data_IF_692927860042
#
_entry.id   IF_692927860042
#
_cell.length_a   1.000
_cell.length_b   1.000
_cell.length_c   1.000
_cell.angle_alpha   90.00
_cell.angle_beta   90.00
_cell.angle_gamma   90.00
#
_symmetry.space_group_name_H-M   'P 1'
#
loop_
_entity.id
_entity.type
_entity.pdbx_description
1 polymer ?
#
# COMPACT_ATOMS: atom_id res chain seq x y z
N UNK A 1 -20.78 -32.81 -27.44
CA UNK A 1 -19.64 -32.77 -27.59
C UNK A 1 -19.58 -30.85 -27.96
N UNK A 2 -19.44 -30.26 -26.76
CA UNK A 2 -18.03 -30.20 -25.88
C UNK A 2 -17.11 -29.75 -27.33
N UNK A 3 -16.44 -28.44 -26.95
CA UNK A 3 -15.07 -28.20 -26.97
C UNK A 3 -14.83 -26.58 -27.06
N UNK A 4 -14.22 -26.55 -26.16
CA UNK A 4 -13.47 -25.04 -24.92
C UNK A 4 -12.66 -24.13 -26.20
N UNK A 5 -13.18 -22.99 -26.18
CA UNK A 5 -11.78 -21.93 -26.77
C UNK A 5 -11.60 -21.38 -25.26
N UNK A 6 -10.46 -21.69 -24.62
CA UNK A 6 -9.15 -21.11 -23.17
C UNK A 6 -8.27 -20.46 -24.22
N UNK A 7 -8.40 -19.23 -24.53
CA UNK A 7 -7.16 -18.64 -24.90
C UNK A 7 -6.10 -17.99 -23.68
N UNK A 8 -5.42 -18.21 -23.63
CA UNK A 8 -4.11 -18.14 -22.63
C UNK A 8 -3.13 -17.73 -23.54
N UNK A 9 -2.89 -16.06 -23.08
CA UNK A 9 -1.26 -15.78 -23.56
C UNK A 9 -0.10 -16.16 -22.23
N UNK A 10 0.64 -17.26 -22.53
CA UNK A 10 1.67 -17.34 -22.02
C UNK A 10 2.76 -16.22 -22.34
N UNK A 11 2.87 -15.52 -21.48
CA UNK A 11 4.24 -14.84 -21.48
C UNK A 11 5.22 -15.42 -20.98
N UNK A 12 6.17 -15.71 -22.01
CA UNK A 12 7.38 -16.74 -21.46
C UNK A 12 8.26 -15.07 -20.94
N UNK A 13 8.94 -14.73 -19.60
CA UNK A 13 9.74 -13.72 -19.22
C UNK A 13 10.77 -14.91 -19.59
N UNK A 14 11.86 -14.20 -20.82
CA UNK A 14 13.32 -14.73 -20.25
C UNK A 14 14.11 -13.27 -19.74
N UNK A 15 14.66 -14.00 -18.30
CA UNK A 15 15.94 -13.97 -17.36
C UNK A 15 17.24 -13.39 -18.70
N UNK A 16 17.31 -12.51 -18.84
CA UNK A 16 18.71 -11.78 -18.82
C UNK A 16 19.04 -10.95 -17.66
N UNK A 17 19.84 -11.84 -17.01
CA UNK A 17 20.85 -10.67 -15.91
C UNK A 17 22.18 -11.04 -16.74
N UNK A 18 22.73 -9.39 -17.34
CA UNK A 18 23.57 -8.95 -17.81
C UNK A 18 23.47 -7.56 -17.07
N UNK A 19 24.88 -7.39 -15.98
CA UNK A 19 24.37 -6.06 -15.71
C UNK A 19 25.74 -6.33 -14.28
N UNK A 20 27.11 -6.28 -14.74
CA UNK A 20 28.49 -5.65 -13.80
C UNK A 20 28.44 -5.09 -12.68
N UNK A 21 29.67 -5.66 -12.24
CA UNK A 21 30.41 -5.25 -11.02
C UNK A 21 30.47 -3.84 -11.24
N UNK A 22 30.88 -2.82 -9.94
CA UNK A 22 31.27 -1.54 -10.62
C UNK A 22 31.21 -1.14 -9.37
N UNK A 23 32.73 -1.09 -8.47
CA UNK A 23 33.30 0.15 -7.53
C UNK A 23 32.69 0.54 -6.51
N UNK A 24 31.90 0.25 -5.28
CA UNK A 24 32.32 1.08 -4.24
C UNK A 24 33.32 1.99 -3.53
N UNK A 25 32.64 3.29 -4.55
CA UNK A 25 33.38 4.60 -4.26
C UNK A 25 33.05 5.69 -3.86
N UNK A 26 32.92 6.52 -2.69
CA UNK A 26 32.67 7.82 -2.45
C UNK A 26 31.45 8.45 -2.68
N UNK A 27 30.84 9.05 -1.67
CA UNK A 27 30.66 10.26 -1.56
C UNK A 27 29.83 10.63 -0.57
N UNK A 28 30.61 11.42 0.31
CA UNK A 28 30.01 11.92 1.74
C UNK A 28 28.47 12.56 1.42
N UNK A 29 27.03 12.78 1.61
CA UNK A 29 26.48 13.50 2.14
C UNK A 29 26.87 15.02 2.75
N UNK A 30 27.37 15.93 2.36
CA UNK A 30 27.29 17.03 2.50
C UNK A 30 26.23 18.15 2.12
N UNK A 31 25.31 18.24 2.70
CA UNK A 31 24.01 19.43 2.44
C UNK A 31 24.39 20.60 2.36
N UNK A 32 24.68 21.10 1.37
CA UNK A 32 25.29 22.60 0.88
C UNK A 32 23.99 23.52 1.90
N UNK A 33 24.75 24.41 2.89
CA UNK A 33 23.77 25.21 3.16
C UNK A 33 23.79 26.64 1.76
N UNK A 34 23.98 26.34 1.04
CA UNK A 34 23.63 26.74 -0.45
C UNK A 34 22.85 28.32 -0.29
N UNK A 35 22.02 28.38 0.44
CA UNK A 35 21.01 29.70 0.58
C UNK A 35 21.67 30.58 1.76
N UNK A 36 22.51 30.78 2.46
CA UNK A 36 23.37 31.56 2.76
C UNK A 36 24.49 32.63 2.52
N UNK A 37 24.72 32.04 1.48
CA UNK A 37 26.05 32.57 1.05
C UNK A 37 25.91 33.41 -0.36
N UNK A 38 24.52 32.93 -1.00
CA UNK A 38 23.88 33.98 -1.94
C UNK A 38 23.24 35.05 -1.36
N UNK A 39 22.74 35.31 -0.55
CA UNK A 39 22.02 36.29 0.19
C UNK A 39 23.49 37.55 0.22
N UNK A 40 24.18 37.09 1.22
CA UNK A 40 25.64 38.04 1.44
C UNK A 40 26.03 38.33 0.19
N UNK A 41 25.90 37.84 -0.65
CA UNK A 41 26.34 38.21 -2.19
C UNK A 41 25.86 39.07 -2.90
N UNK A 42 24.08 39.17 -3.11
CA UNK A 42 23.34 39.55 -3.25
C UNK A 42 23.06 41.00 -2.68
N UNK A 43 23.14 41.14 -1.59
CA UNK A 43 23.00 42.39 -0.41
C UNK A 43 24.47 43.15 -0.65
N UNK A 44 25.54 42.34 -0.98
CA UNK A 44 27.21 43.30 -1.29
C UNK A 44 26.32 43.97 -3.09
N UNK A 45 26.70 43.21 -3.84
CA UNK A 45 26.09 43.37 -5.06
C UNK A 45 24.89 44.75 -4.94
N UNK A 46 23.91 44.70 -4.62
CA UNK A 46 22.86 45.86 -4.15
C UNK A 46 23.38 46.61 -3.41
N UNK A 47 24.42 47.14 -2.54
CA UNK A 47 25.05 48.12 -1.71
C UNK A 47 26.08 48.49 -3.05
N UNK A 48 27.25 48.01 -3.39
CA UNK A 48 27.24 48.55 -4.55
C UNK A 48 26.81 48.88 -5.49
N UNK A 49 25.87 48.87 -5.44
CA UNK A 49 24.94 49.48 -6.69
C UNK A 49 24.68 50.48 -6.11
N UNK A 50 24.16 50.64 -5.08
CA UNK A 50 23.47 51.94 -4.18
C UNK A 50 24.32 53.03 -4.19
N UNK A 51 26.01 52.99 -3.62
CA UNK A 51 27.29 53.49 -3.58
C UNK A 51 27.56 53.69 -5.22
N UNK A 52 27.92 53.24 -5.83
CA UNK A 52 28.17 53.88 -7.52
C UNK A 52 26.84 54.66 -8.18
N UNK A 53 25.58 54.28 -7.87
CA UNK A 53 24.39 55.56 -8.34
C UNK A 53 24.69 56.39 -7.88
N UNK A 54 24.84 56.85 -5.95
CA UNK A 54 24.86 58.45 -5.51
C UNK A 54 26.54 58.42 -5.54
N UNK A 55 27.70 57.98 -6.43
CA UNK A 55 28.75 58.27 -7.00
C UNK A 55 28.63 58.81 -8.32
N UNK A 56 27.79 58.69 -8.85
CA UNK A 56 27.41 58.75 -10.30
C UNK A 56 26.04 60.03 -10.36
N UNK A 57 25.42 60.47 -9.58
CA UNK A 57 24.52 61.58 -8.80
C UNK A 57 25.69 62.69 -8.70
N UNK A 58 26.20 62.39 -7.76
CA UNK A 58 27.81 63.10 -7.11
C UNK A 58 27.88 63.95 -9.05
N UNK A 59 28.73 62.91 -8.91
CA UNK A 59 29.67 62.98 -10.53
C UNK A 59 28.85 64.19 -11.25
N UNK A 60 27.82 64.18 -11.34
CA UNK A 60 26.80 65.10 -12.47
C UNK A 60 26.62 66.48 -11.72
N UNK A 61 26.19 66.35 -10.53
CA UNK A 61 26.12 67.65 -9.83
C UNK A 61 27.30 68.68 -9.95
N UNK A 62 28.67 67.68 -9.66
CA UNK A 62 30.04 68.38 -9.48
C UNK A 62 29.98 68.88 -11.11
N UNK A 63 29.36 68.29 -12.27
CA UNK A 63 29.82 68.28 -13.50
C UNK A 63 29.18 69.64 -13.97
N UNK A 64 27.85 69.68 -13.38
CA UNK A 64 26.83 70.90 -13.64
C UNK A 64 27.44 72.08 -12.86
N UNK A 65 27.87 71.84 -11.48
CA UNK A 65 28.26 72.81 -10.78
C UNK A 65 29.53 73.30 -11.11
N UNK A 66 30.13 72.46 -12.36
CA UNK A 66 31.60 73.29 -12.92
C UNK A 66 31.26 73.94 -14.10
N UNK A 67 30.11 73.54 -14.86
CA UNK A 67 29.72 73.73 -15.98
C UNK A 67 28.63 75.41 -15.60
N UNK A 68 28.37 75.74 -14.51
CA UNK A 68 27.99 76.84 -13.96
C UNK A 68 28.52 77.50 -13.78
N UNK A 69 29.71 77.39 -13.68
CA UNK A 69 31.33 78.94 -13.28
C UNK A 69 31.51 79.24 -12.14
N UNK A 70 31.39 77.97 -10.89
CA UNK A 70 31.27 78.12 -10.08
C UNK A 70 33.14 77.71 -9.35
N UNK A 71 33.66 78.42 -9.09
CA UNK A 71 35.37 78.49 -8.84
C UNK A 71 35.38 77.34 -8.09
N UNK A 72 36.07 76.05 -8.22
CA UNK A 72 36.85 75.29 -7.88
C UNK A 72 38.27 76.13 -7.35
N UNK A 73 38.30 75.84 -5.99
CA UNK A 73 39.50 76.24 -5.56
C UNK A 73 40.95 76.10 -5.97
N UNK A 74 41.60 76.31 -7.44
CA UNK A 74 42.46 76.00 -8.24
C UNK A 74 43.81 76.82 -7.59
N UNK A 75 44.43 75.74 -6.97
CA UNK A 75 46.11 75.79 -6.90
C UNK A 75 46.20 76.92 -8.19
N UNK A 76 47.72 77.66 -8.24
CA UNK A 76 48.19 77.71 -9.48
C UNK A 76 48.69 77.22 -10.25
N UNK A 77 48.33 76.55 -11.58
CA UNK A 77 48.95 75.98 -12.42
C UNK A 77 48.07 74.55 -13.17
N UNK A 78 47.33 74.47 -12.88
CA UNK A 78 46.33 73.24 -13.38
C UNK A 78 46.06 73.87 -14.78
N UNK A 79 45.95 72.64 -15.82
CA UNK A 79 45.61 72.84 -17.06
C UNK A 79 44.03 72.64 -17.24
N UNK A 80 43.68 73.58 -18.09
CA UNK A 80 42.34 74.04 -18.57
C UNK A 80 40.95 73.11 -18.05
N UNK A 81 39.84 74.15 -17.88
CA UNK A 81 38.77 72.90 -17.05
C UNK A 81 37.99 72.16 -18.19
N UNK A 82 38.84 72.20 -19.50
CA UNK A 82 37.45 71.40 -20.76
C UNK A 82 38.10 69.76 -20.51
N UNK A 83 39.79 69.80 -20.29
CA UNK A 83 39.94 68.75 -20.15
C UNK A 83 39.37 67.66 -19.11
N UNK A 84 39.42 67.90 -18.02
CA UNK A 84 38.59 67.62 -16.55
C UNK A 84 36.90 67.42 -16.90
N UNK A 85 36.20 68.06 -17.62
CA UNK A 85 34.70 67.86 -18.59
C UNK A 85 34.99 66.96 -19.04
N UNK A 86 36.16 66.92 -20.43
CA UNK A 86 35.82 65.84 -21.22
C UNK A 86 36.07 64.13 -20.31
N UNK A 87 37.25 63.94 -19.95
CA UNK A 87 37.20 62.96 -19.13
C UNK A 87 36.09 62.43 -18.11
N UNK A 88 35.25 63.77 -17.36
CA UNK A 88 34.12 63.36 -16.69
C UNK A 88 33.16 62.59 -17.52
N UNK A 89 32.80 63.10 -18.33
CA UNK A 89 31.85 62.97 -19.85
C UNK A 89 32.23 61.27 -19.77
N UNK A 90 33.55 60.82 -20.32
CA UNK A 90 34.15 60.08 -20.53
C UNK A 90 33.52 58.42 -19.52
N UNK A 91 33.65 58.94 -18.41
CA UNK A 91 33.49 57.86 -17.43
C UNK A 91 31.88 58.41 -16.91
N UNK A 92 31.38 58.75 -17.08
CA UNK A 92 29.62 59.05 -17.10
C UNK A 92 29.58 58.06 -18.16
N UNK A 93 29.89 57.81 -19.71
CA UNK A 93 29.33 57.49 -20.49
C UNK A 93 29.97 55.98 -20.53
N UNK A 94 31.00 55.17 -19.52
CA UNK A 94 31.57 54.51 -19.29
C UNK A 94 30.95 53.71 -17.90
N UNK A 95 30.19 54.33 -17.58
CA UNK A 95 29.23 54.07 -16.05
C UNK A 95 27.84 53.48 -16.30
N UNK A 96 27.30 54.35 -17.41
CA UNK A 96 26.25 54.13 -18.29
C UNK A 96 26.12 52.90 -19.01
N UNK A 97 27.10 52.44 -19.24
CA UNK A 97 27.57 51.29 -20.12
C UNK A 97 27.44 49.79 -19.29
N UNK A 98 28.57 50.27 -18.32
CA UNK A 98 28.69 49.08 -17.05
C UNK A 98 26.93 48.89 -16.72
N UNK A 99 26.31 50.10 -16.46
CA UNK A 99 24.87 49.93 -15.73
C UNK A 99 23.97 49.00 -16.63
N UNK A 100 23.76 49.07 -18.27
CA UNK A 100 23.47 48.76 -18.84
C UNK A 100 23.80 47.03 -18.96
N UNK A 101 24.80 46.70 -18.82
CA UNK A 101 25.34 45.45 -19.08
C UNK A 101 25.27 44.70 -18.01
N UNK A 102 25.45 45.15 -16.61
CA UNK A 102 24.95 44.59 -15.13
C UNK A 102 23.00 44.49 -15.38
N UNK A 103 22.52 45.66 -15.61
CA UNK A 103 20.85 45.19 -16.16
C UNK A 103 20.02 43.70 -17.00
N UNK A 104 21.30 43.63 -18.05
CA UNK A 104 21.36 42.71 -18.97
C UNK A 104 21.24 41.19 -18.09
N UNK A 105 22.94 41.62 -17.53
CA UNK A 105 23.41 40.10 -16.80
C UNK A 105 22.25 39.57 -15.84
N UNK A 106 21.80 40.58 -15.48
CA UNK A 106 20.80 40.61 -13.99
C UNK A 106 19.18 40.22 -14.29
N UNK A 107 19.06 40.09 -15.79
CA UNK A 107 17.52 39.69 -16.26
C UNK A 107 17.94 38.44 -16.44
N UNK A 108 19.10 38.33 -17.05
CA UNK A 108 19.46 36.94 -17.53
C UNK A 108 19.49 36.02 -16.40
N UNK A 109 20.39 36.52 -15.43
CA UNK A 109 20.07 35.07 -14.05
C UNK A 109 18.83 35.55 -13.77
N UNK A 110 17.57 36.41 -13.64
CA UNK A 110 16.40 36.02 -13.23
C UNK A 110 15.50 35.26 -13.85
N UNK A 111 15.66 35.46 -15.38
CA UNK A 111 15.41 34.01 -16.03
C UNK A 111 15.59 32.97 -15.77
N UNK A 112 17.14 32.69 -15.75
CA UNK A 112 17.79 31.58 -15.31
C UNK A 112 17.41 31.05 -14.46
N UNK A 113 16.63 31.30 -13.21
CA UNK A 113 16.70 31.23 -11.67
C UNK A 113 14.97 31.06 -12.00
N UNK A 114 13.92 31.58 -12.70
CA UNK A 114 12.61 31.35 -12.76
C UNK A 114 12.55 29.95 -13.63
N UNK A 115 13.73 29.75 -14.79
CA UNK A 115 13.49 28.53 -15.52
C UNK A 115 14.03 27.34 -14.99
N UNK A 116 15.04 27.53 -13.67
CA UNK A 116 15.25 26.52 -13.08
C UNK A 116 14.17 25.79 -11.89
N UNK A 117 13.54 27.36 -11.17
CA UNK A 117 12.01 26.94 -10.55
C UNK A 117 11.32 26.34 -11.28
N UNK A 118 11.06 26.82 -12.64
CA UNK A 118 10.17 26.05 -12.97
C UNK A 118 10.19 24.35 -12.97
N UNK A 119 11.65 23.86 -13.56
CA UNK A 119 12.16 22.61 -14.09
C UNK A 119 12.05 22.16 -12.50
N UNK A 120 12.41 22.56 -11.23
CA UNK A 120 12.35 21.94 -10.32
C UNK A 120 10.98 21.70 -9.58
N UNK A 121 9.94 22.49 -9.63
CA UNK A 121 8.64 22.24 -9.60
C UNK A 121 7.78 21.48 -10.33
N UNK A 122 8.10 21.54 -12.12
CA UNK A 122 7.62 20.21 -13.37
C UNK A 122 8.42 18.86 -12.36
N UNK A 123 9.83 18.72 -11.87
CA UNK A 123 10.47 17.01 -11.50
C UNK A 123 9.62 17.00 -9.99
N UNK A 124 9.29 18.21 -9.19
CA UNK A 124 8.83 17.49 -7.76
C UNK A 124 7.54 17.06 -8.25
N UNK A 125 6.27 17.54 -8.79
CA UNK A 125 4.89 17.57 -9.08
C UNK A 125 5.16 15.38 -10.07
N UNK A 126 6.02 15.64 -10.61
CA UNK A 126 6.43 14.14 -11.58
C UNK A 126 6.47 12.92 -10.58
N UNK A 127 7.70 13.32 -9.94
CA UNK A 127 8.21 12.68 -8.54
C UNK A 127 6.69 12.31 -7.62
N UNK A 128 6.12 13.17 -7.03
CA UNK A 128 4.86 13.26 -6.55
C UNK A 128 3.80 12.40 -6.92
N UNK A 129 3.55 12.38 -8.36
CA UNK A 129 2.91 12.12 -9.29
C UNK A 129 2.98 10.16 -8.99
N UNK A 130 4.36 10.33 -9.23
CA UNK A 130 4.82 8.58 -9.59
C UNK A 130 4.50 7.64 -7.91
N UNK A 131 5.02 8.42 -6.85
CA UNK A 131 4.95 8.63 -5.72
C UNK A 131 3.35 7.76 -4.96
N UNK A 132 2.48 8.96 -5.65
CA UNK A 132 1.15 8.49 -5.64
C UNK A 132 0.40 7.36 -6.06
N UNK A 133 1.35 7.49 -7.63
CA UNK A 133 0.83 5.87 -8.44
C UNK A 133 1.26 4.50 -7.65
N UNK A 134 2.67 4.63 -7.03
CA UNK A 134 2.91 3.66 -6.61
C UNK A 134 1.96 3.60 -5.23
N UNK A 135 2.16 4.04 -4.76
CA UNK A 135 0.95 3.88 -3.43
C UNK A 135 0.27 3.23 -3.72
N UNK A 136 -1.21 3.95 -4.70
CA UNK A 136 -1.95 3.26 -5.11
C UNK A 136 -2.62 1.84 -5.80
N UNK A 137 -1.04 1.89 -6.59
CA UNK A 137 -0.89 0.13 -6.86
C UNK A 137 -0.80 -0.41 -5.90
N UNK A 138 0.05 -0.59 -5.02
CA UNK A 138 0.29 -1.04 -3.50
C UNK A 138 -1.04 -1.27 -2.69
N UNK A 139 -1.97 -0.21 -2.49
CA UNK A 139 -3.06 -0.55 -1.92
C UNK A 139 -4.29 -1.31 -2.63
N UNK A 140 -3.97 -1.39 -3.64
CA UNK A 140 -4.81 -2.57 -4.79
C UNK A 140 -4.55 -3.52 -4.58
N UNK A 141 -2.85 -3.88 -4.90
CA UNK A 141 -2.40 -5.00 -4.47
C UNK A 141 -2.78 -5.66 -3.04
N UNK A 142 -2.70 -5.22 -2.01
CA UNK A 142 -3.08 -5.64 -0.96
C UNK A 142 -4.39 -5.58 -0.34
N UNK A 143 -5.34 -4.96 -1.15
CA UNK A 143 -6.88 -4.89 -1.39
C UNK A 143 -7.23 -6.75 -2.57
N UNK A 144 -6.44 -6.82 -3.12
CA UNK A 144 -6.57 -7.84 -4.10
C UNK A 144 -6.58 -9.15 -3.23
N UNK A 145 -5.34 -9.22 -2.47
CA UNK A 145 -4.50 -9.93 -1.44
C UNK A 145 -5.60 -10.49 -0.54
N UNK A 146 -5.98 -9.39 0.21
CA UNK A 146 -7.01 -9.64 1.18
C UNK A 146 -8.42 -10.31 0.69
N UNK A 147 -8.89 -10.01 -0.26
CA UNK A 147 -9.71 -10.53 -0.98
C UNK A 147 -9.77 -12.08 -1.60
N UNK A 148 -8.53 -12.63 -2.06
CA UNK A 148 -8.46 -13.94 -2.52
C UNK A 148 -8.08 -14.65 -0.87
N UNK A 149 -7.31 -14.51 -0.16
CA UNK A 149 -7.39 -14.56 1.25
C UNK A 149 -9.03 -15.07 1.85
N UNK A 150 -9.84 -14.28 1.70
CA UNK A 150 -11.00 -14.32 2.56
C UNK A 150 -11.82 -14.99 1.40
N UNK A 151 -11.59 -15.18 0.29
CA UNK A 151 -12.21 -16.53 -0.71
C UNK A 151 -11.98 -17.72 -0.44
N UNK A 152 -10.34 -18.11 -0.54
CA UNK A 152 -10.03 -18.85 0.05
C UNK A 152 -10.42 -19.20 1.58
N UNK A 153 -10.54 -18.66 2.69
CA UNK A 153 -10.68 -19.12 4.00
C UNK A 153 -12.07 -19.47 3.76
N UNK A 154 -13.06 -18.91 2.94
CA UNK A 154 -14.62 -19.17 2.34
C UNK A 154 -14.68 -20.67 2.05
N UNK A 155 -13.92 -20.40 1.01
CA UNK A 155 -14.27 -22.04 0.08
C UNK A 155 -13.27 -23.32 1.07
N UNK A 156 -11.94 -23.10 2.07
CA UNK A 156 -12.05 -23.93 2.43
C UNK A 156 -12.88 -24.01 4.17
N UNK A 157 -13.68 -23.43 4.23
CA UNK A 157 -14.86 -23.70 5.42
C UNK A 157 -15.99 -24.39 4.37
N UNK A 158 -16.49 -23.85 3.26
CA UNK A 158 -17.63 -25.05 2.39
C UNK A 158 -16.72 -26.22 2.00
N UNK A 159 -15.63 -26.40 2.16
CA UNK A 159 -15.07 -27.23 1.55
C UNK A 159 -14.83 -28.52 2.39
N UNK A 160 -15.13 -27.69 3.87
CA UNK A 160 -15.09 -28.59 4.80
C UNK A 160 -16.01 -28.98 5.44
N UNK A 161 -17.42 -28.34 5.60
CA UNK A 161 -18.64 -29.04 5.86
C UNK A 161 -18.95 -29.76 5.13
N UNK A 162 -18.93 -29.65 3.56
CA UNK A 162 -18.95 -31.04 2.53
C UNK A 162 -18.19 -32.16 2.85
N UNK A 163 -16.85 -31.62 3.55
CA UNK A 163 -16.42 -33.43 4.06
C UNK A 163 -16.88 -34.00 5.11
N UNK A 164 -17.68 -33.07 6.06
CA UNK A 164 -18.30 -33.67 6.98
C UNK A 164 -19.34 -33.66 6.67
N UNK A 165 -20.25 -33.42 5.79
CA UNK A 165 -21.38 -33.99 5.28
C UNK A 165 -20.72 -35.61 4.16
N UNK A 166 -20.06 -35.22 3.30
CA UNK A 166 -19.72 -36.97 2.72
C UNK A 166 -19.73 -38.05 3.86
N UNK A 167 -18.50 -37.68 4.91
CA UNK A 167 -18.37 -38.65 6.14
C UNK A 167 -19.54 -39.40 6.88
N UNK A 168 -20.70 -38.41 6.91
CA UNK A 168 -21.72 -38.28 7.90
C UNK A 168 -22.37 -39.25 7.13
N UNK A 169 -22.75 -38.89 5.86
CA UNK A 169 -23.33 -40.18 4.77
C UNK A 169 -22.85 -41.60 5.06
N UNK A 170 -21.93 -41.84 4.83
CA UNK A 170 -21.07 -42.50 4.51
C UNK A 170 -21.18 -43.48 6.03
N UNK A 171 -21.18 -43.26 6.91
CA UNK A 171 -21.52 -43.64 8.14
C UNK A 171 -22.84 -44.19 8.51
N UNK A 172 -23.79 -42.99 8.03
CA UNK A 172 -24.94 -43.26 8.12
C UNK A 172 -25.72 -44.37 7.20
N UNK A 173 -24.85 -44.53 5.69
CA UNK A 173 -24.94 -45.88 4.88
C UNK A 173 -24.64 -46.78 5.19
N UNK A 174 -23.78 -46.81 5.90
CA UNK A 174 -23.04 -48.35 6.76
C UNK A 174 -23.84 -48.90 7.51
N UNK A 175 -24.59 -47.86 8.49
CA UNK A 175 -25.29 -47.86 9.55
C UNK A 175 -26.37 -48.79 8.86
N UNK A 176 -27.47 -47.96 7.50
CA UNK A 176 -28.28 -48.31 7.32
C UNK A 176 -28.24 -49.63 6.45
N UNK A 177 -27.30 -49.86 5.98
CA UNK A 177 -26.70 -51.74 5.10
C UNK A 177 -26.80 -52.64 6.62
N UNK A 178 -26.15 -52.20 7.48
CA UNK A 178 -26.06 -52.86 8.72
C UNK A 178 -27.35 -53.69 9.26
N UNK A 179 -28.41 -52.31 8.95
CA UNK A 179 -29.63 -52.87 9.60
C UNK A 179 -30.61 -53.26 9.04
N UNK A 180 -30.31 -53.15 7.47
CA UNK A 180 -30.73 -54.43 6.45
C UNK A 180 -30.64 -55.06 6.45
N UNK A 181 -28.85 -55.85 6.46
CA UNK A 181 -28.91 -57.41 7.01
C UNK A 181 -29.12 -57.40 8.31
N UNK A 182 -29.19 -57.20 9.37
CA UNK A 182 -30.07 -57.77 10.57
C UNK A 182 -31.58 -58.19 10.03
N UNK A 183 -32.30 -56.99 9.72
CA UNK A 183 -33.71 -57.29 8.89
C UNK A 183 -33.50 -58.91 8.12
N UNK A 184 -32.85 -58.81 7.10
CA UNK A 184 -32.54 -60.09 6.37
C UNK A 184 -32.57 -61.10 7.10
N UNK A 185 -31.48 -60.94 7.88
CA UNK A 185 -31.17 -62.52 8.92
C UNK A 185 -31.62 -62.47 9.87
N UNK A 186 -32.90 -61.41 10.38
CA UNK A 186 -33.65 -61.98 11.61
C UNK A 186 -34.99 -62.41 10.86
N UNK A 187 -35.51 -62.32 8.97
CA UNK A 187 -36.15 -63.15 8.34
C UNK A 187 -35.85 -65.11 8.42
N UNK A 188 -34.59 -64.34 8.26
CA UNK A 188 -33.77 -65.90 7.94
C UNK A 188 -33.69 -67.15 9.37
N UNK A 189 -33.51 -66.60 10.76
CA UNK A 189 -33.74 -67.16 11.96
C UNK A 189 -35.25 -67.09 12.09
N UNK A 190 -36.48 -66.78 11.46
CA UNK A 190 -37.48 -66.72 11.68
C UNK A 190 -38.10 -68.11 10.91
N UNK A 191 -37.12 -68.62 10.14
CA UNK A 191 -38.44 -69.37 9.11
C UNK A 191 -38.93 -70.43 9.42
N UNK A 192 -38.21 -71.17 10.29
CA UNK A 192 -39.01 -72.66 10.48
C UNK A 192 -39.47 -73.17 11.88
N UNK A 193 -39.09 -72.77 13.02
CA UNK A 193 -39.67 -72.46 14.29
C UNK A 193 -41.05 -71.39 14.48
N UNK A 194 -40.83 -70.75 13.90
CA UNK A 194 -41.88 -69.57 14.47
C UNK A 194 -42.99 -69.40 13.54
N UNK A 195 -43.04 -70.26 12.36
CA UNK A 195 -43.63 -70.17 11.33
C UNK A 195 -45.00 -71.40 11.65
N UNK A 196 -44.63 -72.51 12.91
CA UNK A 196 -45.11 -73.72 12.84
C UNK A 196 -45.74 -73.05 14.74
N UNK A 197 -45.00 -71.93 14.93
CA UNK A 197 -45.74 -71.29 16.39
C UNK A 197 -47.20 -70.49 16.04
N UNK A 198 -46.47 -69.49 15.05
CA UNK A 198 -47.82 -68.68 14.25
C UNK A 198 -48.99 -69.60 14.08
N UNK A 199 -48.94 -70.94 13.35
CA UNK A 199 -50.05 -71.24 13.13
C UNK A 199 -51.31 -71.45 13.95
N UNK A 200 -51.10 -71.73 15.49
CA UNK A 200 -51.52 -71.56 16.45
C UNK A 200 -52.41 -70.39 16.59
N UNK A 201 -53.75 -70.43 17.01
CA UNK A 201 -55.05 -69.68 16.96
C UNK A 201 -54.62 -68.53 17.87
N UNK A 202 -53.78 -68.92 18.74
CA UNK A 202 -53.61 -67.96 20.62
C UNK A 202 -52.32 -67.52 20.44
N UNK A 203 -51.64 -67.22 19.57
CA UNK A 203 -50.20 -66.78 19.77
C UNK A 203 -50.57 -64.93 19.41
N UNK A 204 -51.37 -64.36 20.56
CA UNK A 204 -51.54 -62.94 20.83
C UNK A 204 -50.02 -62.10 20.95
N UNK A 205 -49.10 -62.95 21.46
CA UNK A 205 -47.78 -62.92 22.33
C UNK A 205 -46.58 -62.62 20.90
N UNK A 206 -47.10 -63.47 19.63
CA UNK A 206 -46.16 -63.32 18.67
C UNK A 206 -47.04 -61.90 17.89
N UNK A 207 -47.87 -61.88 17.74
CA UNK A 207 -48.35 -60.21 16.69
C UNK A 207 -47.87 -59.37 17.39
N UNK A 208 -47.54 -59.54 18.86
CA UNK A 208 -46.97 -57.85 19.62
C UNK A 208 -45.23 -57.99 19.56
N UNK A 209 -44.79 -58.89 18.95
CA UNK A 209 -43.13 -59.40 18.89
C UNK A 209 -42.88 -59.24 17.67
N UNK A 210 -44.03 -58.76 16.69
CA UNK A 210 -43.82 -58.65 15.46
C UNK A 210 -43.89 -57.06 15.22
N UNK A 211 -44.82 -56.38 16.07
CA UNK A 211 -45.29 -55.01 16.26
C UNK A 211 -43.65 -54.31 16.87
N UNK A 212 -43.41 -54.91 17.78
CA UNK A 212 -41.82 -54.41 19.06
C UNK A 212 -41.01 -54.43 17.70
N UNK A 213 -40.36 -55.87 16.93
CA UNK A 213 -39.37 -55.58 16.03
C UNK A 213 -39.77 -54.84 14.85
N UNK A 214 -40.96 -54.33 14.28
CA UNK A 214 -40.99 -53.05 13.36
C UNK A 214 -41.16 -52.24 13.54
N UNK A 215 -40.94 -51.79 14.79
CA UNK A 215 -40.79 -50.72 15.84
C UNK A 215 -39.47 -50.16 15.80
N UNK A 216 -38.39 -51.69 16.55
CA UNK A 216 -37.58 -51.31 16.49
C UNK A 216 -36.60 -50.96 15.46
N UNK A 217 -37.09 -51.82 14.32
CA UNK A 217 -36.05 -51.52 12.68
C UNK A 217 -36.41 -49.83 12.67
N UNK A 218 -37.73 -49.85 12.88
CA UNK A 218 -38.18 -48.61 12.51
C UNK A 218 -37.62 -47.65 12.99
N UNK A 219 -37.45 -47.66 14.68
CA UNK A 219 -36.58 -46.17 14.73
C UNK A 219 -34.57 -46.22 14.31
N UNK A 220 -34.08 -47.98 14.11
CA UNK A 220 -33.00 -47.82 13.74
C UNK A 220 -32.56 -46.83 11.90
N UNK A 221 -33.51 -47.42 11.05
CA UNK A 221 -33.96 -46.95 9.82
C UNK A 221 -34.38 -45.10 9.92
N UNK A 222 -35.01 -44.52 11.04
CA UNK A 222 -35.18 -43.33 11.12
C UNK A 222 -33.95 -42.74 12.00
N UNK A 223 -33.33 -43.25 12.94
CA UNK A 223 -32.39 -42.49 12.58
C UNK A 223 -30.98 -42.77 12.42
N UNK A 224 -30.55 -44.11 11.41
CA UNK A 224 -29.73 -43.87 10.07
C UNK A 224 -30.36 -43.06 8.77
N UNK A 225 -31.65 -42.20 8.95
CA UNK A 225 -31.50 -41.51 7.83
C UNK A 225 -30.48 -40.27 8.12
N UNK A 226 -30.07 -40.09 6.52
CA UNK A 226 -29.34 -38.48 6.53
C UNK A 226 -30.04 -37.20 6.22
N UNK A 227 -29.83 -36.22 7.25
CA UNK A 227 -29.70 -34.79 6.91
C UNK A 227 -29.05 -34.09 7.07
N UNK A 228 -29.42 -33.54 5.83
CA UNK A 228 -28.42 -32.76 4.98
C UNK A 228 -28.64 -31.00 5.67
N UNK A 229 -29.37 -31.13 6.81
CA UNK A 229 -30.05 -29.43 7.10
C UNK A 229 -28.71 -29.80 8.65
N UNK A 230 -29.00 -30.91 9.29
CA UNK A 230 -27.79 -30.84 10.48
C UNK A 230 -26.69 -30.91 10.67
N UNK A 231 -26.22 -30.72 9.26
CA UNK A 231 -24.94 -30.84 8.48
C UNK A 231 -24.47 -29.06 8.62
N UNK A 232 -25.53 -28.84 7.91
CA UNK A 232 -25.26 -27.21 7.69
C UNK A 232 -25.28 -26.13 8.93
N UNK A 233 -25.73 -26.84 10.33
CA UNK A 233 -26.14 -26.11 11.67
C UNK A 233 -25.26 -25.41 12.04
N UNK A 234 -24.57 -24.40 12.36
CA UNK A 234 -23.28 -23.94 13.16
C UNK A 234 -23.95 -24.59 14.70
N UNK A 235 -22.63 -25.49 15.00
CA UNK A 235 -22.82 -26.35 16.28
C UNK A 235 -22.43 -25.11 17.43
N UNK A 236 -23.61 -24.96 18.08
CA UNK A 236 -23.66 -24.13 19.26
C UNK A 236 -22.86 -24.22 20.12
N UNK A 237 -21.94 -23.15 19.94
CA UNK A 237 -20.83 -23.04 20.77
C UNK A 237 -21.22 -23.14 22.47
N UNK A 238 -20.95 -24.77 22.63
CA UNK A 238 -20.74 -25.15 23.84
C UNK A 238 -20.10 -23.83 24.81
N UNK A 239 -21.08 -23.34 25.78
CA UNK A 239 -20.84 -22.91 26.41
C UNK A 239 -18.92 -23.22 27.35
N UNK A 240 -18.05 -22.02 27.51
CA UNK A 240 -17.12 -22.17 27.72
C UNK A 240 -17.85 -22.42 29.76
N UNK A 241 -17.58 -23.59 29.90
CA UNK A 241 -17.79 -24.17 31.22
C UNK A 241 -16.27 -23.28 32.00
N UNK A 242 -16.40 -22.11 32.75
CA UNK A 242 -15.10 -21.79 33.32
C UNK A 242 -15.05 -22.54 34.66
N UNK A 243 -13.99 -23.63 34.75
CA UNK A 243 -13.22 -24.03 35.87
C UNK A 243 -13.51 -23.34 37.38
N UNK A 244 -14.16 -23.98 38.60
CA UNK A 244 -13.34 -23.49 40.01
C UNK A 244 -12.28 -23.38 40.04
N UNK A 245 -11.84 -22.41 40.30
CA UNK A 245 -10.62 -21.72 40.95
C UNK A 245 -10.19 -23.00 42.30
N UNK A 246 -8.93 -23.89 42.03
CA UNK A 246 -8.77 -23.95 42.52
C UNK A 246 -8.05 -23.73 43.70
N UNK A 247 -8.40 -23.43 44.91
CA UNK A 247 -8.22 -23.11 46.28
C UNK A 247 -6.28 -23.24 46.27
N UNK A 248 -5.70 -22.39 46.43
CA UNK A 248 -3.74 -22.51 46.83
C UNK A 248 -3.90 -22.79 48.74
N UNK A 249 -3.88 -24.22 48.18
CA UNK A 249 -2.83 -24.62 49.81
C UNK A 249 -1.61 -23.87 50.24
N UNK A 250 -1.58 -22.98 50.75
CA UNK A 250 -0.10 -22.60 51.28
C UNK A 250 1.01 -24.04 51.82
N UNK A 251 2.15 -23.74 51.92
CA UNK A 251 2.78 -24.69 52.46
C UNK A 251 2.93 -24.40 54.11
N UNK A 252 2.54 -25.71 55.06
CA UNK A 252 3.16 -25.39 56.08
C UNK A 252 4.35 -25.50 56.70
N UNK A 253 4.78 -24.25 57.71
CA UNK A 253 5.89 -24.09 58.44
C UNK A 253 6.16 -25.49 59.33
N UNK A 254 7.44 -25.96 59.63
CA UNK A 254 7.83 -26.59 60.86
C UNK A 254 9.26 -27.13 60.78
#
# INVERSE_FOLDING_TARGET
MARSHFKTPALVLALAFAGQAGLAGGAHAQGAPAAAGAQSMEERLRAQLRITTSQLQQAQNELAALKAGKPVAAAPGAPAPAAEVEALRKDLARAQSQLAGERQAREQASAGVEQIRQQAQAAAEKSGGQIAQFRSAYEELLRTARASEAERQRLLAETGTQRTALTQCEAKNTQLYAVGQEVLRAYETMDMGSVFAARQPFAAQSRVKFEQIAQQYGDKLYEGRFDARAVNAPKPAEAAATPPAAAASAPAAK
#
